data_IF_620829931954
#
_entry.id   IF_620829931954
#
_cell.length_a   1.000
_cell.length_b   1.000
_cell.length_c   1.000
_cell.angle_alpha   90.00
_cell.angle_beta   90.00
_cell.angle_gamma   90.00
#
_symmetry.space_group_name_H-M   'P 1'
#
loop_
_entity.id
_entity.type
_entity.pdbx_description
1 polymer ?
#
# COMPACT_ATOMS: atom_id res chain seq x y z
N UNK A 1 -0.73 -13.87 9.26
CA UNK A 1 -1.57 -13.64 8.05
C UNK A 1 -2.75 -12.60 8.88
N UNK A 2 -3.06 -11.92 7.37
CA UNK A 2 -4.17 -10.50 7.83
C UNK A 2 -5.55 -11.40 7.93
N UNK A 3 -5.28 -12.55 7.45
CA UNK A 3 -6.93 -13.47 7.10
C UNK A 3 -6.93 -13.96 8.50
N UNK A 4 -6.34 -14.00 9.64
CA UNK A 4 -7.04 -14.40 10.75
C UNK A 4 -7.27 -13.51 11.92
N UNK A 5 -6.74 -12.21 11.64
CA UNK A 5 -7.43 -10.79 12.22
C UNK A 5 -8.99 -11.17 12.07
N UNK A 6 -9.78 -10.58 13.35
CA UNK A 6 -10.73 -10.28 12.91
C UNK A 6 -11.03 -8.74 12.30
N UNK A 7 -12.41 -8.47 11.64
CA UNK A 7 -12.19 -6.99 11.05
C UNK A 7 -11.91 -6.06 11.64
N UNK A 8 -12.49 -5.97 13.35
CA UNK A 8 -11.79 -4.64 13.91
C UNK A 8 -10.56 -4.65 14.31
N UNK A 9 -10.16 -5.56 14.49
CA UNK A 9 -8.56 -5.77 14.47
C UNK A 9 -7.40 -5.22 13.11
N UNK A 10 -8.08 -5.25 12.05
CA UNK A 10 -7.89 -5.02 10.77
C UNK A 10 -7.35 -3.39 11.15
N UNK A 11 -9.34 -2.89 11.14
CA UNK A 11 -9.38 -1.58 11.03
C UNK A 11 -8.33 -1.06 11.80
N UNK A 12 -8.17 -1.26 13.35
CA UNK A 12 -7.48 -0.80 13.76
C UNK A 12 -5.96 -0.75 13.83
N UNK A 13 -5.43 -2.02 13.23
CA UNK A 13 -3.67 -1.90 12.36
C UNK A 13 -3.70 -0.49 11.41
N UNK A 14 -4.91 -0.58 10.11
CA UNK A 14 -4.79 0.69 9.42
C UNK A 14 -4.51 1.97 9.81
N UNK A 15 -5.57 1.82 11.20
CA UNK A 15 -5.76 3.47 11.64
C UNK A 15 -4.19 3.65 12.54
N UNK A 16 -3.85 2.72 12.88
CA UNK A 16 -2.05 2.61 13.75
C UNK A 16 -1.36 3.04 13.12
N UNK A 17 -1.45 2.17 12.00
CA UNK A 17 -0.37 2.19 10.40
C UNK A 17 -0.46 3.78 9.91
N UNK A 18 -1.86 4.28 9.78
CA UNK A 18 -2.10 5.43 9.14
C UNK A 18 -1.26 6.96 10.08
N UNK A 19 -1.84 6.78 11.15
CA UNK A 19 -1.80 7.52 12.39
C UNK A 19 -0.31 7.85 12.32
N UNK A 20 0.57 6.90 12.60
CA UNK A 20 1.88 6.55 12.29
C UNK A 20 2.81 6.83 11.54
N UNK A 21 2.20 7.44 10.04
CA UNK A 21 2.80 7.71 9.14
C UNK A 21 2.89 9.17 8.69
N UNK A 22 4.25 10.10 8.29
CA UNK A 22 4.32 11.12 8.32
C UNK A 22 3.36 11.41 6.99
N UNK A 23 2.96 13.21 6.99
CA UNK A 23 2.11 12.89 5.48
C UNK A 23 3.44 13.16 4.24
N UNK A 24 2.23 12.45 3.24
CA UNK A 24 2.86 11.77 2.03
C UNK A 24 3.47 10.65 2.27
N UNK A 25 3.84 9.90 3.27
CA UNK A 25 4.39 8.38 3.64
C UNK A 25 3.40 7.69 3.26
N UNK A 26 3.98 6.52 2.80
CA UNK A 26 3.54 5.10 2.28
C UNK A 26 3.51 4.04 3.20
N UNK A 27 2.25 3.26 3.03
CA UNK A 27 2.66 1.90 3.79
C UNK A 27 2.62 0.50 2.44
N UNK A 28 3.20 -0.08 2.42
CA UNK A 28 3.15 -1.34 1.43
C UNK A 28 2.75 -2.91 2.31
N UNK A 29 2.17 -3.55 1.37
CA UNK A 29 1.66 -5.02 2.06
C UNK A 29 1.85 -5.38 0.73
N UNK A 30 2.54 -6.53 1.39
CA UNK A 30 2.63 -8.16 0.45
C UNK A 30 1.62 -8.81 1.08
N UNK A 31 0.56 -9.61 -0.27
CA UNK A 31 -0.31 -10.46 0.35
C UNK A 31 -1.03 -11.17 -0.72
N UNK A 32 -1.14 -12.36 -0.24
CA UNK A 32 -2.20 -13.56 -1.12
C UNK A 32 -3.20 -13.05 -1.51
N UNK A 33 -4.30 -12.57 -0.95
CA UNK A 33 -5.10 -11.91 -1.10
C UNK A 33 -5.20 -10.71 -0.69
N UNK A 34 -6.19 -9.87 -1.72
CA UNK A 34 -6.37 -8.52 -1.55
C UNK A 34 -7.53 -8.06 -0.42
N UNK A 35 -7.78 -8.69 0.37
CA UNK A 35 -8.71 -8.63 1.46
C UNK A 35 -8.75 -7.31 2.39
N UNK A 36 -7.76 -7.02 2.57
CA UNK A 36 -7.24 -5.64 3.67
C UNK A 36 -7.59 -4.16 2.82
N UNK A 37 -7.40 -4.68 1.49
CA UNK A 37 -7.68 -2.76 0.45
C UNK A 37 -9.54 -2.76 1.05
N UNK A 38 -10.33 -3.74 1.36
CA UNK A 38 -11.69 -3.32 1.33
C UNK A 38 -11.70 -2.50 2.62
N UNK A 39 -10.61 -2.35 3.38
CA UNK A 39 -10.74 -1.99 4.85
C UNK A 39 -9.96 -0.64 5.25
N UNK A 40 -9.36 -0.90 4.46
CA UNK A 40 -8.08 0.49 3.91
C UNK A 40 -8.89 2.39 3.41
N UNK A 41 -10.20 2.50 4.40
CA UNK A 41 -10.64 3.61 3.78
C UNK A 41 -10.35 4.87 4.28
N UNK A 42 -9.02 5.04 5.16
CA UNK A 42 -8.07 6.25 5.63
C UNK A 42 -6.90 6.52 4.44
N UNK A 43 -6.93 5.81 3.65
CA UNK A 43 -5.56 5.99 2.51
C UNK A 43 -6.71 6.82 0.94
N UNK A 44 -6.17 8.16 0.92
CA UNK A 44 -6.85 8.61 -0.35
C UNK A 44 -6.27 7.59 -1.59
N UNK A 45 -4.84 7.15 -1.64
CA UNK A 45 -4.20 6.13 -2.80
C UNK A 45 -4.06 4.93 -2.72
N UNK A 46 -4.10 3.74 -2.92
CA UNK A 46 -4.27 2.42 -3.11
C UNK A 46 -3.82 1.96 -4.08
N UNK A 47 -2.84 1.74 -4.94
CA UNK A 47 -2.36 0.89 -6.15
C UNK A 47 -1.99 -0.49 -5.49
N UNK A 48 -2.34 -1.02 -6.41
CA UNK A 48 -2.40 -2.82 -6.15
C UNK A 48 -1.72 -3.80 -7.66
N UNK A 49 -0.57 -3.85 -7.42
CA UNK A 49 0.08 -4.77 -8.32
C UNK A 49 0.22 -6.30 -8.13
N UNK A 50 0.08 -7.25 -8.82
CA UNK A 50 0.23 -8.80 -9.27
C UNK A 50 1.47 -9.23 -9.17
N UNK A 51 2.64 -10.06 -8.58
CA UNK A 51 3.73 -10.41 -9.49
C UNK A 51 3.15 -11.73 -9.29
N UNK A 52 4.17 -12.13 -10.56
CA UNK A 52 3.96 -13.51 -11.13
C UNK A 52 6.10 -14.04 -10.82
N UNK A 53 6.92 -13.49 -10.45
CA UNK A 53 8.18 -13.95 -10.59
C UNK A 53 8.68 -14.57 -9.34
N UNK A 54 9.30 -15.65 -8.86
CA UNK A 54 10.05 -16.08 -8.16
C UNK A 54 9.78 -16.44 -6.47
N UNK A 55 8.60 -15.53 -6.52
CA UNK A 55 7.91 -15.66 -5.11
C UNK A 55 6.23 -16.38 -4.96
N UNK A 56 5.58 -16.97 -4.31
CA UNK A 56 4.52 -17.37 -4.64
C UNK A 56 3.56 -15.96 -4.96
N UNK A 57 2.60 -16.42 -5.69
CA UNK A 57 1.71 -15.14 -6.42
C UNK A 57 1.08 -14.06 -4.77
N UNK A 58 1.43 -12.93 -5.46
CA UNK A 58 1.28 -12.10 -4.30
C UNK A 58 0.96 -10.71 -4.88
N UNK A 59 -0.26 -9.51 -4.43
CA UNK A 59 -0.40 -8.60 -4.15
C UNK A 59 0.44 -7.84 -3.80
N UNK A 60 0.90 -6.92 -4.52
CA UNK A 60 1.61 -5.84 -3.64
C UNK A 60 0.76 -4.50 -3.25
N UNK A 61 0.77 -4.01 -2.53
CA UNK A 61 -0.64 -2.59 -2.62
C UNK A 61 0.46 -1.77 -1.87
N UNK A 62 0.69 -0.53 -2.23
CA UNK A 62 0.76 0.49 -1.87
C UNK A 62 -0.50 1.65 -1.34
N UNK A 63 -0.20 1.77 -0.27
CA UNK A 63 -1.34 2.66 0.99
C UNK A 63 -0.51 4.39 0.53
N UNK A 64 -1.40 5.14 -0.03
CA UNK A 64 -0.51 6.45 0.68
C UNK A 64 -1.30 7.87 1.12
N UNK A 65 -0.50 7.99 2.59
CA UNK A 65 -1.44 9.31 3.24
C UNK A 65 -1.25 10.29 2.42
N UNK A 66 -2.45 11.01 1.97
CA UNK A 66 -2.72 12.75 1.94
C UNK A 66 -1.28 13.48 2.38
N UNK A 67 -0.57 14.41 1.50
CA UNK A 67 -0.04 15.21 2.03
C UNK A 67 -0.78 16.23 2.89
N UNK A 68 0.19 16.67 3.80
CA UNK A 68 -0.71 17.96 4.54
C UNK A 68 -0.54 19.07 3.48
N UNK A 69 -1.62 19.96 3.16
CA UNK A 69 -1.30 21.23 2.39
C UNK A 69 -0.11 21.98 2.81
N UNK A 70 0.87 22.16 3.58
CA UNK A 70 1.72 22.80 3.78
C UNK A 70 2.94 22.91 3.21
N UNK A 71 2.89 23.55 2.00
CA UNK A 71 4.32 24.07 1.38
C UNK A 71 5.14 22.97 1.51
N UNK A 72 4.93 21.80 0.78
CA UNK A 72 6.41 21.34 -0.44
C UNK A 72 6.03 20.22 -1.36
N UNK A 73 5.04 20.36 -2.57
CA UNK A 73 5.30 19.85 -3.34
C UNK A 73 6.84 19.03 -3.57
N UNK A 74 6.76 17.73 -3.19
CA UNK A 74 7.69 16.69 -3.85
C UNK A 74 6.88 15.51 -4.77
N UNK A 75 6.77 16.16 -5.84
CA UNK A 75 6.58 15.56 -6.99
C UNK A 75 7.60 14.04 -6.86
N UNK A 76 6.98 13.03 -6.36
CA UNK A 76 7.96 11.51 -6.31
C UNK A 76 7.56 11.27 -7.51
N UNK A 77 8.45 11.30 -8.42
CA UNK A 77 8.91 10.88 -10.00
C UNK A 77 9.02 9.22 -9.30
N UNK A 78 7.55 8.69 -9.95
CA UNK A 78 8.17 7.49 -9.73
C UNK A 78 8.76 6.87 -11.23
N UNK A 79 9.91 6.65 -11.33
CA UNK A 79 10.41 6.04 -12.37
C UNK A 79 9.98 4.64 -12.24
N UNK A 80 9.05 4.52 -13.28
CA UNK A 80 8.77 3.10 -13.72
C UNK A 80 9.80 2.21 -14.10
N UNK A 81 9.71 1.54 -12.30
CA UNK A 81 10.59 0.07 -13.36
C UNK A 81 10.54 -0.23 -14.55
N UNK A 82 11.96 -0.34 -14.99
CA UNK A 82 11.88 -0.25 -16.89
C UNK A 82 10.84 -2.00 -16.59
N UNK A 83 9.82 -2.40 -17.37
CA UNK A 83 9.72 -3.28 -18.01
C UNK A 83 10.50 -3.99 -18.66
N UNK A 84 11.52 -5.09 -18.11
CA UNK A 84 12.39 -5.94 -18.41
C UNK A 84 12.76 -6.35 -19.69
N UNK A 85 12.98 -5.82 -20.77
CA UNK A 85 13.20 -6.85 -21.92
C UNK A 85 14.01 -7.52 -21.34
N UNK A 86 13.11 -8.78 -21.92
CA UNK A 86 13.75 -10.06 -22.55
C UNK A 86 13.35 -10.77 -23.91
N UNK A 87 13.95 -10.69 -24.86
CA UNK A 87 14.08 -11.09 -26.23
C UNK A 87 12.74 -11.55 -27.29
#
# INVERSE_FOLDING_TARGET
PFSILKIDKKRALLRKTYDALAPGGSFIIYQVTNELKQHATLFEHAESEYFLQNIPPMFITVFQKAPTLNGRRREVEWSRAPANRQA
#
